data_IF_391706177788
#
_entry.id   IF_391706177788
#
_cell.length_a   1.000
_cell.length_b   1.000
_cell.length_c   1.000
_cell.angle_alpha   90.00
_cell.angle_beta   90.00
_cell.angle_gamma   90.00
#
_symmetry.space_group_name_H-M   'P 1'
#
loop_
_entity.id
_entity.type
_entity.pdbx_description
1 polymer ?
#
# COMPACT_ATOMS: atom_id res chain seq x y z
N UNK A 1 -3.27 2.09 -1.34
CA UNK A 1 -2.24 1.38 -0.17
C UNK A 1 -3.56 0.35 0.07
N UNK A 2 -3.23 -0.73 0.48
CA UNK A 2 -4.06 -1.87 1.17
C UNK A 2 -3.81 -2.73 1.69
N UNK A 3 -4.62 -3.39 2.37
CA UNK A 3 -3.79 -4.80 3.33
C UNK A 3 -4.44 -5.92 2.26
N UNK A 4 -3.63 -6.82 2.18
CA UNK A 4 -4.02 -8.19 1.04
C UNK A 4 -3.36 -9.51 2.43
N UNK A 5 -3.82 -10.64 2.30
CA UNK A 5 -4.16 -11.65 2.47
C UNK A 5 -2.30 -11.77 2.50
N UNK A 6 -2.09 -12.79 3.21
CA UNK A 6 0.00 -13.02 3.00
C UNK A 6 0.07 -14.17 1.85
N UNK A 7 0.59 -14.31 1.17
CA UNK A 7 1.19 -14.83 0.21
C UNK A 7 1.13 -16.62 -0.42
N UNK A 8 1.32 -17.18 1.40
CA UNK A 8 0.75 -18.39 1.38
C UNK A 8 -0.99 -18.87 0.94
N UNK A 9 -1.06 -19.61 0.34
CA UNK A 9 -2.63 -20.08 -0.26
C UNK A 9 -3.28 -20.17 0.85
N UNK A 10 -2.99 -21.00 1.77
CA UNK A 10 -3.89 -21.33 3.26
C UNK A 10 -4.36 -19.80 4.12
N UNK A 11 -4.23 -18.93 4.01
CA UNK A 11 -4.66 -17.54 4.52
C UNK A 11 -5.98 -17.19 4.31
N UNK A 12 -6.94 -17.35 4.84
CA UNK A 12 -8.50 -16.84 4.77
C UNK A 12 -8.68 -15.23 4.18
N UNK A 13 -9.14 -14.88 3.51
CA UNK A 13 -9.71 -13.84 3.34
C UNK A 13 -10.36 -13.22 4.29
N UNK A 14 -10.18 -12.07 4.45
CA UNK A 14 -11.20 -11.68 6.07
C UNK A 14 -11.67 -9.69 5.25
N UNK A 15 -12.39 -9.77 6.34
CA UNK A 15 -13.55 -8.04 6.05
C UNK A 15 -12.41 -7.10 5.75
N UNK A 16 -11.31 -7.05 6.28
CA UNK A 16 -10.71 -5.93 6.29
C UNK A 16 -9.86 -6.07 5.04
N UNK A 17 -9.87 -6.79 4.27
CA UNK A 17 -8.69 -6.86 3.04
C UNK A 17 -9.37 -6.27 2.04
N UNK A 18 -10.41 -5.59 2.17
CA UNK A 18 -11.23 -4.65 1.50
C UNK A 18 -10.76 -3.18 1.47
N UNK A 19 -9.82 -2.95 2.97
CA UNK A 19 -9.43 -1.82 3.20
C UNK A 19 -8.58 -0.81 1.89
N UNK A 20 -9.17 0.46 1.19
CA UNK A 20 -7.80 1.12 0.29
C UNK A 20 -7.72 2.50 1.28
N UNK A 21 -6.57 2.77 0.55
CA UNK A 21 -6.08 4.55 1.31
C UNK A 21 -5.81 4.84 0.44
N UNK A 22 -5.54 5.94 0.36
CA UNK A 22 -5.26 6.83 -1.04
C UNK A 22 -4.36 8.35 -0.59
N UNK A 23 -3.09 8.57 -1.11
CA UNK A 23 -2.17 9.96 -0.79
C UNK A 23 -2.85 11.13 -1.87
N UNK A 24 -2.52 12.05 -1.46
CA UNK A 24 -2.90 13.32 -2.08
C UNK A 24 -1.67 12.95 -3.50
N UNK A 25 -2.49 13.76 -4.67
CA UNK A 25 -1.31 13.91 -5.99
C UNK A 25 -0.56 15.17 -5.57
N UNK A 26 0.97 14.91 -5.90
CA UNK A 26 1.75 16.00 -5.55
C UNK A 26 2.27 16.06 -7.44
N UNK A 27 1.68 17.36 -8.28
CA UNK A 27 1.74 17.67 -9.54
C UNK A 27 3.59 17.96 -9.90
N UNK A 28 3.97 17.15 -11.26
CA UNK A 28 5.19 17.63 -11.54
C UNK A 28 6.33 17.07 -11.20
N UNK A 29 6.42 16.11 -10.40
CA UNK A 29 7.72 15.82 -9.51
C UNK A 29 7.57 14.02 -9.53
N UNK A 30 8.94 13.63 -9.65
CA UNK A 30 9.36 12.53 -9.87
C UNK A 30 9.54 11.78 -8.66
N UNK A 31 9.97 13.05 -7.57
CA UNK A 31 10.13 12.91 -5.94
C UNK A 31 9.56 13.59 -4.89
N UNK A 32 7.85 12.38 -5.12
CA UNK A 32 6.92 13.10 -4.57
C UNK A 32 7.33 12.74 -3.06
N UNK A 33 6.78 13.82 -2.33
CA UNK A 33 6.97 13.91 -0.77
C UNK A 33 5.66 13.93 0.04
N UNK A 34 5.43 13.05 0.63
CA UNK A 34 4.07 12.99 1.74
C UNK A 34 3.84 13.32 2.80
N UNK A 35 4.03 15.12 3.38
CA UNK A 35 4.27 15.06 4.54
C UNK A 35 3.40 14.66 5.40
N UNK A 36 3.14 14.75 6.85
CA UNK A 36 2.25 14.66 7.91
C UNK A 36 1.07 13.93 7.22
N UNK A 37 0.93 12.62 6.22
CA UNK A 37 -0.26 12.45 5.98
C UNK A 37 0.41 10.74 6.96
N UNK A 38 -1.33 10.25 7.55
CA UNK A 38 -1.15 9.07 8.55
C UNK A 38 -2.42 8.29 7.95
N UNK A 39 -2.06 7.17 8.17
CA UNK A 39 -3.08 6.08 7.07
C UNK A 39 -3.05 4.77 8.31
N UNK A 40 -4.51 4.52 9.00
CA UNK A 40 -4.67 3.83 9.71
C UNK A 40 -5.27 2.11 9.19
N UNK A 41 -5.44 1.36 9.07
CA UNK A 41 -5.44 -0.03 8.72
C UNK A 41 -5.98 -1.46 9.79
N UNK A 42 -6.92 -1.78 9.95
CA UNK A 42 -7.06 -2.87 10.59
C UNK A 42 -6.27 -4.15 9.88
N UNK A 43 -5.53 -5.34 10.32
CA UNK A 43 -4.45 -5.85 10.05
C UNK A 43 -4.32 -6.86 11.02
N UNK A 44 -4.01 -8.11 10.30
CA UNK A 44 -3.35 -9.65 11.19
C UNK A 44 -2.20 -9.38 10.75
N UNK A 45 -0.81 -9.80 11.83
CA UNK A 45 0.03 -10.22 11.34
C UNK A 45 0.51 -11.41 10.42
N UNK A 46 0.13 -11.89 9.69
CA UNK A 46 0.12 -12.53 8.47
C UNK A 46 -0.21 -12.01 7.34
N UNK A 47 -1.20 -10.88 7.09
CA UNK A 47 -1.11 -9.99 5.73
C UNK A 47 0.22 -9.41 6.10
N UNK A 48 0.08 -8.37 4.44
CA UNK A 48 0.97 -7.71 3.91
C UNK A 48 0.38 -6.27 3.86
N UNK A 49 0.86 -5.39 3.84
CA UNK A 49 0.68 -3.71 3.13
C UNK A 49 0.79 -4.02 1.88
N UNK A 50 0.42 -3.51 1.13
CA UNK A 50 0.69 -3.32 -0.33
C UNK A 50 0.49 -1.89 -0.39
N UNK A 51 1.61 -1.04 -1.35
CA UNK A 51 1.64 -0.11 -1.40
C UNK A 51 1.83 0.48 -3.35
N UNK A 52 0.94 0.77 -3.90
CA UNK A 52 1.50 0.96 -5.32
C UNK A 52 1.44 2.46 -5.58
N UNK A 53 2.29 2.64 -6.48
CA UNK A 53 2.80 4.10 -6.69
C UNK A 53 2.15 4.15 -8.64
N UNK A 54 1.08 5.88 -8.32
CA UNK A 54 0.71 5.90 -9.85
C UNK A 54 0.61 6.89 -10.22
N UNK A 55 0.88 7.07 -11.64
CA UNK A 55 0.74 8.70 -12.20
C UNK A 55 -0.37 8.99 -12.85
N UNK A 56 -1.10 10.03 -11.77
CA UNK A 56 -2.24 10.74 -12.03
C UNK A 56 -2.48 10.97 -13.16
N UNK A 57 -1.07 11.58 -14.27
CA UNK A 57 -1.63 12.58 -15.18
C UNK A 57 -1.52 11.79 -16.19
N UNK A 58 -0.62 10.88 -15.97
CA UNK A 58 -0.56 9.91 -17.24
C UNK A 58 -1.27 9.80 -18.30
N UNK A 59 -1.60 10.30 -19.76
CA UNK A 59 -2.72 10.15 -20.56
C UNK A 59 -3.22 8.93 -21.13
N UNK A 60 -2.25 7.88 -20.91
CA UNK A 60 -2.40 6.52 -21.46
C UNK A 60 -3.57 6.05 -20.71
N UNK A 61 -4.64 5.32 -21.61
CA UNK A 61 -5.44 4.32 -20.93
C UNK A 61 -5.32 2.73 -21.44
N UNK A 62 -4.91 1.55 -21.00
CA UNK A 62 -6.09 1.54 -19.54
C UNK A 62 -5.43 2.16 -17.97
N UNK A 63 -5.67 2.12 -17.42
CA UNK A 63 -5.34 2.64 -15.97
C UNK A 63 -3.95 1.90 -15.67
N UNK A 64 -4.08 0.93 -16.19
CA UNK A 64 -2.54 -0.30 -15.66
C UNK A 64 -1.55 1.04 -16.18
N UNK A 65 -1.73 1.24 -17.38
CA UNK A 65 -0.50 2.30 -17.71
C UNK A 65 -0.04 3.45 -16.95
N UNK A 66 -0.91 4.11 -16.00
CA UNK A 66 -0.53 4.47 -14.45
C UNK A 66 0.36 4.24 -13.28
N UNK A 67 0.55 2.98 -13.82
CA UNK A 67 1.16 2.01 -12.75
C UNK A 67 3.27 2.59 -12.81
N UNK A 68 3.78 3.14 -11.69
CA UNK A 68 4.48 3.21 -11.65
C UNK A 68 5.90 2.49 -10.82
N UNK A 69 4.88 1.85 -10.18
CA UNK A 69 5.58 0.65 -9.14
C UNK A 69 4.96 0.07 -7.69
N UNK A 70 4.96 -0.73 -6.89
CA UNK A 70 4.18 -1.49 -6.32
C UNK A 70 5.47 -1.95 -5.05
N UNK A 71 5.17 -1.75 -4.15
CA UNK A 71 5.74 -2.28 -2.79
C UNK A 71 4.81 -3.48 -2.23
N UNK A 72 5.49 -4.30 -1.33
CA UNK A 72 4.85 -5.28 -0.49
C UNK A 72 5.35 -5.52 0.46
N UNK A 73 4.81 -5.34 1.96
CA UNK A 73 5.89 -5.46 3.74
C UNK A 73 4.80 -6.33 3.77
N UNK A 74 5.43 -7.44 4.62
CA UNK A 74 4.65 -8.28 5.86
C UNK A 74 4.09 -7.33 6.95
N UNK A 75 3.19 -7.31 7.65
CA UNK A 75 2.76 -6.76 8.69
C UNK A 75 3.18 -6.85 10.00
N UNK A 76 3.65 -7.83 10.30
CA UNK A 76 4.58 -8.85 11.29
C UNK A 76 6.64 -7.70 11.05
N UNK A 77 6.78 -7.61 9.92
CA UNK A 77 8.30 -6.94 10.07
C UNK A 77 7.41 -5.44 10.25
N UNK A 78 6.88 -5.02 9.81
CA UNK A 78 6.78 -3.35 10.61
C UNK A 78 6.30 -3.33 11.53
N UNK A 79 5.35 -4.08 12.51
CA UNK A 79 5.50 -4.07 13.86
C UNK A 79 6.98 -4.61 14.72
N UNK A 80 7.81 -5.48 14.42
CA UNK A 80 8.95 -5.58 14.52
C UNK A 80 10.09 -4.67 14.38
N UNK A 81 9.76 -4.02 13.35
CA UNK A 81 10.72 -2.67 13.32
C UNK A 81 10.49 -1.72 14.66
N UNK A 82 9.04 -1.15 14.66
CA UNK A 82 8.87 -0.45 16.09
C UNK A 82 9.25 -1.03 17.66
N UNK A 83 9.70 -2.19 17.65
CA UNK A 83 9.82 -3.13 18.70
C UNK A 83 11.05 -3.03 19.46
N UNK A 84 12.06 -2.76 18.45
CA UNK A 84 13.64 -2.04 18.20
C UNK A 84 13.41 -0.90 18.63
N UNK A 85 13.19 -0.48 19.45
CA UNK A 85 13.09 1.18 20.29
C UNK A 85 13.88 1.59 20.82
#
# INVERSE_FOLDING_TARGET
>A
MSIQPGKKSSFPTCAHHGQERRSTIISNTTNPIWHREKYSFFALLTDVLEIEIKDKFAKSRPIIKRFLGKLTIPVQRLLERQAIG
#
